data_IF_974571440409
#
_entry.id   IF_974571440409
#
_cell.length_a   1.000
_cell.length_b   1.000
_cell.length_c   1.000
_cell.angle_alpha   90.00
_cell.angle_beta   90.00
_cell.angle_gamma   90.00
#
_symmetry.space_group_name_H-M   'P 1'
#
loop_
_entity.id
_entity.type
_entity.pdbx_description
1 polymer ?
#
# COMPACT_ATOMS: atom_id res chain seq x y z
N UNK A 1 -30.86 -20.56 -2.05
CA UNK A 1 -30.61 -19.86 -3.27
C UNK A 1 -29.88 -18.57 -3.18
N UNK A 2 -29.10 -18.10 -4.14
CA UNK A 2 -28.69 -17.31 -4.62
C UNK A 2 -28.85 -15.87 -4.85
N UNK A 3 -28.07 -14.89 -4.58
CA UNK A 3 -28.54 -14.02 -5.59
C UNK A 3 -28.27 -13.42 -6.83
N UNK A 4 -28.61 -12.73 -7.67
CA UNK A 4 -28.31 -12.20 -9.03
C UNK A 4 -26.96 -11.08 -8.59
N UNK A 5 -26.48 -11.21 -9.41
CA UNK A 5 -25.05 -10.56 -10.03
C UNK A 5 -24.98 -8.65 -9.92
N UNK A 6 -24.81 -8.35 -9.12
CA UNK A 6 -24.15 -6.69 -9.04
C UNK A 6 -23.41 -6.01 -9.14
N UNK A 7 -23.18 -4.51 -9.49
CA UNK A 7 -21.97 -4.01 -10.00
C UNK A 7 -20.99 -4.03 -9.03
N UNK A 8 -20.95 -4.36 -8.23
CA UNK A 8 -19.80 -5.22 -7.16
C UNK A 8 -18.87 -6.14 -7.82
N UNK A 9 -19.68 -6.86 -8.03
CA UNK A 9 -19.18 -8.52 -8.61
C UNK A 9 -19.27 -8.48 -9.94
N UNK A 10 -19.40 -7.44 -10.82
CA UNK A 10 -18.47 -7.51 -11.58
C UNK A 10 -17.49 -6.31 -11.51
N UNK A 11 -17.09 -5.52 -10.91
CA UNK A 11 -15.90 -5.06 -10.14
C UNK A 11 -14.90 -6.17 -9.41
N UNK A 12 -15.35 -7.11 -8.75
CA UNK A 12 -14.79 -8.13 -8.26
C UNK A 12 -13.92 -8.66 -9.24
N UNK A 13 -14.73 -9.78 -10.16
CA UNK A 13 -14.40 -10.51 -11.55
C UNK A 13 -12.95 -9.64 -11.58
N UNK A 14 -13.30 -8.40 -12.46
CA UNK A 14 -12.40 -7.74 -12.95
C UNK A 14 -10.90 -7.69 -12.28
N UNK A 15 -10.98 -6.99 -11.06
CA UNK A 15 -9.97 -6.86 -9.95
C UNK A 15 -9.31 -8.30 -10.35
N UNK A 16 -10.43 -9.45 -10.18
CA UNK A 16 -9.80 -10.57 -10.05
C UNK A 16 -7.95 -11.06 -11.15
N UNK A 17 -9.09 -10.72 -12.68
CA UNK A 17 -7.96 -11.08 -13.61
C UNK A 17 -7.19 -10.13 -13.67
N UNK A 18 -7.30 -8.68 -13.44
CA UNK A 18 -5.96 -7.47 -13.47
C UNK A 18 -5.02 -8.15 -12.27
N UNK A 19 -5.20 -8.51 -10.93
CA UNK A 19 -4.67 -9.04 -10.06
C UNK A 19 -3.33 -9.88 -9.54
N UNK A 20 -4.71 -10.57 -10.47
CA UNK A 20 -3.48 -11.58 -10.99
C UNK A 20 -2.24 -11.46 -11.71
N UNK A 21 -2.40 -10.83 -12.74
CA UNK A 21 -1.54 -10.20 -13.74
C UNK A 21 -0.36 -9.52 -12.85
N UNK A 22 -1.04 -8.34 -12.02
CA UNK A 22 -0.44 -7.71 -11.10
C UNK A 22 0.80 -8.36 -10.07
N UNK A 23 0.04 -9.74 -9.58
CA UNK A 23 0.49 -10.59 -8.61
C UNK A 23 1.59 -11.17 -9.49
N UNK A 24 1.66 -11.69 -10.84
CA UNK A 24 2.91 -12.54 -11.41
C UNK A 24 4.03 -11.00 -11.41
N UNK A 25 3.55 -10.00 -12.22
CA UNK A 25 4.45 -8.97 -12.09
C UNK A 25 5.51 -8.91 -10.67
N UNK A 26 4.72 -8.50 -9.80
CA UNK A 26 4.88 -8.50 -8.50
C UNK A 26 5.80 -9.53 -7.84
N UNK A 27 5.76 -10.72 -7.88
CA UNK A 27 6.48 -11.95 -7.52
C UNK A 27 7.62 -11.71 -9.08
N UNK A 28 7.99 -11.58 -10.19
CA UNK A 28 8.87 -11.48 -11.12
C UNK A 28 10.04 -10.04 -10.52
N UNK A 29 9.41 -9.17 -9.83
CA UNK A 29 10.00 -8.23 -9.61
C UNK A 29 10.74 -8.31 -7.98
N UNK A 30 9.91 -9.73 -7.12
CA UNK A 30 10.86 -9.69 -5.75
C UNK A 30 11.98 -10.76 -6.19
N UNK A 31 11.64 -12.12 -7.21
CA UNK A 31 12.93 -12.46 -7.92
C UNK A 31 13.86 -11.70 -8.35
N UNK A 32 13.70 -10.86 -9.03
CA UNK A 32 14.55 -9.69 -10.02
C UNK A 32 15.78 -8.83 -8.69
N UNK A 33 15.09 -8.32 -7.75
CA UNK A 33 15.66 -7.60 -6.77
C UNK A 33 16.14 -8.25 -5.24
N UNK A 34 16.09 -9.75 -5.40
CA UNK A 34 15.84 -10.34 -4.40
C UNK A 34 15.20 -10.47 -3.05
N UNK A 35 15.02 -11.18 -3.00
CA UNK A 35 13.16 -11.70 -1.53
C UNK A 35 14.21 -10.66 -0.82
N UNK A 36 15.49 -11.12 0.19
CA UNK A 36 15.33 -10.48 1.47
C UNK A 36 15.98 -9.11 1.81
N UNK A 37 16.41 -8.64 0.39
CA UNK A 37 16.53 -7.29 0.46
C UNK A 37 15.48 -5.93 -0.45
N UNK A 38 14.41 -6.47 -0.55
CA UNK A 38 13.31 -6.29 -1.43
C UNK A 38 13.13 -4.88 -0.96
N UNK A 39 13.78 -3.82 -1.66
CA UNK A 39 12.87 -2.07 -1.44
C UNK A 39 11.37 -1.51 -1.49
N UNK A 40 11.05 -2.55 -0.99
CA UNK A 40 9.50 -2.32 -0.54
C UNK A 40 8.44 -3.21 -1.51
N UNK A 41 8.92 -4.22 -2.68
CA UNK A 41 8.64 -5.15 -3.94
C UNK A 41 7.66 -6.08 -3.01
N UNK A 42 7.75 -6.83 -2.23
CA UNK A 42 7.10 -7.70 -1.30
C UNK A 42 5.73 -7.06 -0.73
N UNK A 43 5.55 -5.92 -0.47
CA UNK A 43 4.24 -5.10 -0.62
C UNK A 43 3.70 -5.40 -2.04
N UNK A 44 3.29 -5.30 -2.77
CA UNK A 44 2.59 -5.32 -4.27
C UNK A 44 2.45 -6.97 -3.88
N UNK A 45 3.12 -7.77 -3.79
CA UNK A 45 2.48 -9.40 -3.40
C UNK A 45 1.41 -9.37 -2.47
N UNK A 46 1.56 -9.05 -1.58
CA UNK A 46 0.21 -8.68 -0.59
C UNK A 46 -0.45 -8.27 -0.36
N UNK A 47 -0.36 -6.70 -1.28
CA UNK A 47 -1.15 -5.82 -1.90
C UNK A 47 -2.12 -7.17 -3.14
N UNK A 48 -1.96 -7.55 -3.69
CA UNK A 48 -2.28 -8.09 -4.74
C UNK A 48 -3.00 -9.49 -4.06
N UNK A 49 -2.44 -9.97 -3.37
CA UNK A 49 -3.28 -11.45 -2.19
C UNK A 49 -4.41 -10.59 -1.44
N UNK A 50 -4.31 -9.26 -1.25
CA UNK A 50 -5.64 -9.36 -0.67
C UNK A 50 -6.38 -8.83 -1.14
N UNK A 51 -6.27 -8.43 -2.41
CA UNK A 51 -7.46 -8.02 -3.06
C UNK A 51 -8.17 -9.24 -4.31
N UNK A 52 -7.45 -10.37 -4.66
CA UNK A 52 -7.88 -11.56 -4.70
C UNK A 52 -8.90 -12.20 -3.55
N UNK A 53 -8.33 -12.01 -2.68
CA UNK A 53 -8.90 -13.24 -1.24
C UNK A 53 -10.16 -11.79 -1.06
N UNK A 54 -10.34 -10.40 -1.19
CA UNK A 54 -11.31 -9.70 -1.49
C UNK A 54 -12.10 -9.83 -2.21
N UNK A 55 -11.97 -9.90 -2.91
CA UNK A 55 -12.83 -10.18 -4.11
C UNK A 55 -13.70 -11.40 -4.08
N UNK A 56 -12.94 -12.54 -4.21
CA UNK A 56 -13.07 -13.61 -3.78
C UNK A 56 -14.39 -13.86 -2.58
N UNK A 57 -13.86 -13.01 -1.71
CA UNK A 57 -14.73 -12.57 -0.81
C UNK A 57 -16.27 -12.35 -1.45
N UNK A 58 -16.06 -11.17 -1.70
CA UNK A 58 -17.68 -10.72 -2.59
C UNK A 58 -18.10 -11.43 -3.80
N UNK A 59 -17.52 -12.44 -4.58
CA UNK A 59 -18.41 -13.25 -4.76
C UNK A 59 -18.56 -14.48 -4.23
N UNK A 60 -18.03 -14.95 -3.11
CA UNK A 60 -19.17 -15.92 -2.62
C UNK A 60 -19.97 -15.31 -1.51
N UNK A 61 -20.18 -14.07 -1.51
CA UNK A 61 -21.76 -13.74 -1.25
C UNK A 61 -22.98 -13.78 -2.23
N UNK A 62 -22.45 -14.41 -3.50
CA UNK A 62 -23.55 -14.86 -4.56
C UNK A 62 -24.22 -16.08 -4.23
N UNK A 63 -23.21 -16.98 -3.40
CA UNK A 63 -23.78 -18.50 -3.03
C UNK A 63 -24.58 -18.50 -1.82
N UNK A 64 -23.84 -17.46 -1.01
CA UNK A 64 -23.97 -17.11 0.42
C UNK A 64 -24.49 -15.80 0.98
N UNK A 65 -25.09 -15.25 0.68
CA UNK A 65 -25.74 -14.07 0.98
C UNK A 65 -26.09 -13.35 2.23
N UNK A 66 -26.68 -14.24 2.92
CA UNK A 66 -26.94 -14.36 4.73
C UNK A 66 -25.75 -14.31 5.26
N UNK A 67 -24.72 -14.44 4.84
CA UNK A 67 -23.01 -14.55 6.01
C UNK A 67 -22.23 -13.55 5.78
N UNK A 68 -22.78 -12.83 6.80
CA UNK A 68 -22.02 -11.27 7.21
C UNK A 68 -20.51 -11.40 7.43
N UNK A 69 -19.76 -12.75 7.17
CA UNK A 69 -18.92 -12.60 7.34
C UNK A 69 -18.08 -12.08 6.28
N UNK A 70 -18.51 -12.70 5.03
CA UNK A 70 -18.29 -12.43 3.74
C UNK A 70 -17.78 -11.24 3.17
N UNK A 71 -19.05 -9.98 3.74
CA UNK A 71 -18.69 -8.94 3.76
C UNK A 71 -18.02 -7.96 4.83
N UNK A 72 -17.60 -8.49 5.69
CA UNK A 72 -16.65 -7.98 6.42
C UNK A 72 -15.67 -7.69 6.51
N UNK A 73 -14.98 -9.34 6.12
CA UNK A 73 -13.87 -9.89 5.18
C UNK A 73 -13.72 -9.11 3.86
N UNK A 74 -14.31 -8.90 2.70
CA UNK A 74 -14.33 -7.70 1.83
C UNK A 74 -14.27 -6.53 2.17
N UNK A 75 -14.79 -5.65 3.45
CA UNK A 75 -14.59 -4.78 3.56
C UNK A 75 -13.23 -4.27 4.28
N UNK A 76 -13.04 -5.44 5.01
CA UNK A 76 -11.61 -5.14 5.69
C UNK A 76 -10.25 -5.59 4.91
N UNK A 77 -10.50 -6.26 3.74
CA UNK A 77 -9.39 -6.48 2.92
C UNK A 77 -9.22 -5.19 1.98
N UNK A 78 -10.56 -4.40 1.33
CA UNK A 78 -10.16 -3.07 1.10
C UNK A 78 -9.92 -2.22 1.83
N UNK A 79 -10.08 -2.00 2.66
CA UNK A 79 -9.40 -1.04 4.04
C UNK A 79 -7.85 -1.30 4.03
N UNK A 80 -7.59 -2.68 4.32
CA UNK A 80 -6.18 -2.71 3.93
C UNK A 80 -5.48 -2.64 2.74
N UNK A 81 -5.91 -2.84 1.94
CA UNK A 81 -4.95 -2.62 0.41
C UNK A 81 -4.31 -1.05 0.79
N UNK A 82 -4.84 0.00 1.12
CA UNK A 82 -3.86 1.40 0.95
C UNK A 82 -2.19 0.87 2.03
N UNK A 83 -2.51 0.54 2.81
CA UNK A 83 -1.27 0.06 3.66
C UNK A 83 -0.35 -0.30 2.96
N UNK A 84 -0.03 -1.62 2.61
CA UNK A 84 0.48 -2.18 1.24
C UNK A 84 1.12 -0.98 0.66
N UNK A 85 0.47 -0.46 0.13
CA UNK A 85 0.87 0.61 -1.21
C UNK A 85 1.77 1.46 -0.57
N UNK A 86 1.32 2.04 0.55
CA UNK A 86 2.20 3.25 1.67
C UNK A 86 3.14 2.58 2.01
N UNK A 87 3.50 1.64 2.45
CA UNK A 87 4.68 0.78 2.66
C UNK A 87 6.18 0.37 2.01
N UNK A 88 4.96 0.09 0.56
CA UNK A 88 5.88 -0.31 -0.91
C UNK A 88 6.43 1.33 -1.08
N UNK A 89 5.48 2.28 -0.90
CA UNK A 89 6.03 3.75 -1.57
C UNK A 89 7.32 4.50 -0.41
N UNK A 90 6.84 3.92 1.30
CA UNK A 90 8.35 4.11 2.23
C UNK A 90 9.34 3.59 1.92
N UNK A 91 9.10 2.11 1.13
CA UNK A 91 10.23 1.49 0.86
C UNK A 91 11.11 1.89 -0.29
N UNK A 92 10.34 2.22 -0.96
CA UNK A 92 11.21 3.03 -2.61
C UNK A 92 12.41 3.78 -1.96
N UNK A 93 11.17 4.68 -1.42
CA UNK A 93 11.98 6.21 -0.76
C UNK A 93 13.02 5.89 0.14
N UNK A 94 13.38 5.10 0.69
CA UNK A 94 13.92 4.56 1.78
C UNK A 94 15.43 4.33 1.15
N UNK A 95 15.16 3.06 -0.38
CA UNK A 95 16.21 2.78 -1.30
C UNK A 95 17.00 4.26 -1.25
N UNK A 96 16.08 5.00 -2.11
CA UNK A 96 17.01 6.69 -2.50
C UNK A 96 17.43 7.36 -1.14
N UNK A 97 17.37 7.29 -0.11
CA UNK A 97 17.71 7.53 1.71
C UNK A 97 19.17 6.77 1.55
N UNK A 98 19.08 5.60 1.70
CA UNK A 98 20.17 4.41 1.89
C UNK A 98 20.96 5.09 0.60
N UNK A 99 20.90 5.21 -0.59
CA UNK A 99 22.26 5.36 -1.45
C UNK A 99 22.82 6.75 -1.45
N UNK A 100 21.80 7.79 -0.85
CA UNK A 100 22.27 8.94 -0.41
C UNK A 100 23.10 9.20 0.74
N UNK A 101 23.01 8.05 1.83
CA UNK A 101 23.69 8.14 2.97
C UNK A 101 25.06 7.53 3.00
N UNK A 102 24.92 6.54 1.81
CA UNK A 102 26.11 5.75 1.37
C UNK A 102 26.83 7.21 0.98
N UNK A 103 26.74 7.70 -0.10
CA UNK A 103 27.20 9.16 -0.29
C UNK A 103 28.04 10.21 0.76
N UNK A 104 27.39 9.60 1.60
CA UNK A 104 28.04 10.89 3.00
C UNK A 104 27.28 11.79 3.68
N UNK A 105 26.11 11.70 3.18
CA UNK A 105 24.83 12.55 3.11
C UNK A 105 24.13 12.35 4.15
N UNK A 106 24.09 12.21 5.08
CA UNK A 106 23.24 11.63 6.65
C UNK A 106 21.57 12.69 6.23
N UNK A 107 20.71 12.33 5.75
CA UNK A 107 19.36 12.49 4.96
C UNK A 107 18.15 12.33 6.00
N UNK A 108 18.43 10.80 5.92
CA UNK A 108 17.08 10.48 6.98
C UNK A 108 17.79 9.74 7.74
N UNK A 109 17.89 8.74 8.69
CA UNK A 109 18.22 7.61 9.74
C UNK A 109 17.54 6.82 9.90
N UNK A 110 17.45 5.61 9.11
CA UNK A 110 17.06 3.94 9.42
C UNK A 110 15.76 3.92 10.74
N UNK A 111 16.02 4.67 11.85
CA UNK A 111 15.60 4.52 12.47
C UNK A 111 14.40 5.04 12.05
N UNK A 112 14.50 6.36 11.88
CA UNK A 112 12.90 6.94 11.87
C UNK A 112 11.90 6.24 10.70
N UNK A 113 12.62 5.79 9.70
CA UNK A 113 11.89 4.52 8.69
C UNK A 113 11.15 3.70 9.34
N UNK A 114 11.94 2.85 10.41
CA UNK A 114 11.24 1.75 11.07
C UNK A 114 10.29 2.40 12.02
N UNK A 115 10.11 3.53 12.55
CA UNK A 115 9.34 3.63 13.48
C UNK A 115 8.18 3.91 12.48
N UNK A 116 7.83 4.80 11.51
CA UNK A 116 7.04 4.88 10.10
C UNK A 116 6.13 3.34 10.09
N UNK A 117 7.25 2.16 9.82
CA UNK A 117 6.85 1.13 9.37
C UNK A 117 6.01 0.57 9.92
N UNK A 118 6.36 1.01 11.71
CA UNK A 118 6.09 0.52 13.11
C UNK A 118 4.30 0.88 13.26
N UNK A 119 4.36 2.07 13.00
CA UNK A 119 2.89 3.19 13.06
C UNK A 119 1.94 2.42 12.09
N UNK A 120 2.48 1.90 10.59
CA UNK A 120 1.77 1.49 9.62
C UNK A 120 0.74 0.18 10.00
N UNK A 121 1.76 -0.40 10.93
CA UNK A 121 1.54 -1.91 10.75
C UNK A 121 0.26 -1.57 11.89
N UNK A 122 0.54 -0.54 13.06
CA UNK A 122 -0.18 -0.82 13.96
C UNK A 122 -1.80 0.18 13.60
N UNK A 123 -1.40 0.88 12.64
CA UNK A 123 -2.61 1.39 11.82
C UNK A 123 -3.45 0.25 10.75
N UNK A 124 -2.59 -0.64 10.14
CA UNK A 124 -3.32 -2.20 9.69
C UNK A 124 -4.12 -2.71 10.60
N UNK A 125 -3.11 -3.10 11.69
CA UNK A 125 -3.89 -3.55 12.88
C UNK A 125 -5.37 -3.02 13.71
N UNK A 126 -5.34 -1.67 13.18
CA UNK A 126 -6.83 -1.06 14.29
C UNK A 126 -7.77 -1.12 12.91
N UNK A 127 -7.24 -1.10 11.86
CA UNK A 127 -8.48 -1.39 11.02
C UNK A 127 -8.55 -2.48 10.38
N UNK A 128 -7.97 -3.23 10.39
CA UNK A 128 -8.53 -5.18 10.92
C UNK A 128 -9.55 -5.18 12.13
N UNK A 129 -8.87 -5.19 13.35
CA UNK A 129 -10.12 -5.13 14.43
C UNK A 129 -11.25 -4.19 14.62
N UNK A 130 -11.45 -2.53 13.84
CA UNK A 130 -12.08 -1.55 13.32
C UNK A 130 -13.23 -2.46 12.62
N UNK A 131 -12.79 -3.04 11.62
CA UNK A 131 -13.47 -3.34 10.72
C UNK A 131 -14.25 -4.60 11.17
N UNK A 132 -13.66 -5.55 11.90
CA UNK A 132 -14.63 -6.60 12.46
C UNK A 132 -15.25 -6.47 13.48
N UNK A 133 -15.84 -5.36 14.47
CA UNK A 133 -15.89 -4.83 15.07
C UNK A 133 -17.07 -3.32 15.06
N UNK A 134 -17.34 -3.12 13.24
CA UNK A 134 -18.31 -2.29 13.01
C UNK A 134 -19.52 -3.19 12.68
N UNK A 135 -20.50 -2.18 12.79
CA UNK A 135 -21.87 -2.90 12.42
C UNK A 135 -21.81 -2.58 11.28
N UNK A 136 -22.68 -4.10 10.54
CA UNK A 136 -22.80 -3.81 8.81
C UNK A 136 -23.92 -4.28 8.89
N UNK A 137 -25.07 -3.44 7.89
CA UNK A 137 -26.08 -3.81 7.34
C UNK A 137 -26.07 -3.57 6.36
N UNK A 138 -26.77 -4.75 5.39
CA UNK A 138 -26.35 -5.08 4.24
C UNK A 138 -28.01 -4.58 3.68
N UNK A 139 -28.47 -3.50 3.23
CA UNK A 139 -29.71 -3.31 1.71
C UNK A 139 -29.81 -3.26 0.67
N UNK A 140 -30.27 -4.17 0.06
CA UNK A 140 -30.14 -4.15 -1.48
C UNK A 140 -28.66 -4.56 -1.69
N UNK A 141 -27.99 -5.63 -1.59
CA UNK A 141 -26.67 -5.67 -1.77
C UNK A 141 -25.34 -4.85 -1.59
N UNK A 142 -25.99 -3.25 -0.71
CA UNK A 142 -24.96 -2.60 -0.37
C UNK A 142 -24.84 -2.12 0.93
N UNK A 143 -23.60 -2.67 1.49
CA UNK A 143 -22.91 -2.23 2.85
C UNK A 143 -22.96 -1.27 3.47
N UNK A 144 -24.13 -0.63 4.60
CA UNK A 144 -24.07 0.29 5.19
C UNK A 144 -23.07 -0.16 6.34
N UNK A 145 -22.12 0.79 6.74
CA UNK A 145 -21.18 0.38 7.79
C UNK A 145 -21.30 1.60 8.99
N UNK A 146 -21.38 1.49 9.93
CA UNK A 146 -21.13 2.26 11.41
C UNK A 146 -20.04 1.58 11.57
N UNK A 147 -18.68 3.00 11.51
CA UNK A 147 -17.43 2.75 11.74
C UNK A 147 -17.06 2.77 13.03
N UNK A 148 -16.74 1.45 13.71
CA UNK A 148 -16.11 1.86 15.44
C UNK A 148 -14.68 2.59 15.55
N UNK A 149 -14.99 3.10 16.72
CA UNK A 149 -13.45 4.33 16.90
C UNK A 149 -12.28 3.34 16.66
N UNK A 150 -11.82 2.16 16.96
CA UNK A 150 -10.67 1.71 16.54
C UNK A 150 -10.69 1.77 15.08
N UNK A 151 -11.42 1.55 13.88
CA UNK A 151 -11.42 1.92 12.53
C UNK A 151 -10.59 3.36 12.51
N UNK A 152 -11.37 4.19 12.96
CA UNK A 152 -11.11 5.90 13.05
C UNK A 152 -10.20 5.98 13.53
N UNK A 153 -9.40 5.67 14.45
CA UNK A 153 -8.13 6.22 15.43
C UNK A 153 -7.35 4.99 13.83
N UNK A 154 -7.18 4.03 13.22
CA UNK A 154 -6.23 3.26 12.27
C UNK A 154 -6.16 3.93 11.17
N UNK A 155 -7.27 5.16 11.00
CA UNK A 155 -7.46 5.56 9.56
C UNK A 155 -6.67 6.89 9.92
N UNK A 156 -6.69 7.77 10.63
CA UNK A 156 -6.45 8.75 11.40
C UNK A 156 -4.61 8.33 11.27
N UNK A 157 -3.65 7.19 11.88
CA UNK A 157 -2.70 6.87 11.72
C UNK A 157 -2.02 7.26 10.21
N UNK A 158 -2.70 5.98 9.34
CA UNK A 158 -2.52 6.46 7.58
C UNK A 158 -2.97 7.77 7.28
N UNK A 159 -3.36 8.54 7.67
CA UNK A 159 -3.62 10.21 7.56
C UNK A 159 -1.38 10.58 7.97
N UNK A 160 -1.44 10.50 9.24
CA UNK A 160 -0.47 11.02 9.79
C UNK A 160 0.65 10.32 8.93
N UNK A 161 0.56 8.71 8.56
CA UNK A 161 2.00 8.17 7.79
C UNK A 161 2.15 8.48 6.53
N UNK A 162 0.61 8.95 5.54
CA UNK A 162 0.67 9.89 4.34
C UNK A 162 1.26 10.62 4.42
N UNK A 163 1.21 11.85 5.20
CA UNK A 163 1.75 13.06 5.37
C UNK A 163 3.35 12.94 5.74
N UNK A 164 3.92 12.51 6.46
CA UNK A 164 5.34 11.86 6.59
C UNK A 164 5.88 11.18 5.58
N UNK A 165 5.25 10.35 4.28
CA UNK A 165 5.57 10.02 3.66
C UNK A 165 5.94 11.39 2.48
N UNK A 166 4.86 12.14 2.61
CA UNK A 166 4.79 13.27 1.91
C UNK A 166 6.24 14.12 2.03
N UNK A 167 6.33 14.52 3.10
CA UNK A 167 7.79 14.95 3.88
C UNK A 167 8.78 14.63 3.57
N UNK A 168 9.02 13.25 3.63
CA UNK A 168 10.18 12.57 3.37
C UNK A 168 10.21 12.79 1.52
N UNK A 169 9.47 12.50 0.79
CA UNK A 169 9.43 12.43 -0.76
C UNK A 169 9.85 14.33 -1.08
N UNK A 170 9.35 15.09 -0.12
CA UNK A 170 9.83 16.62 -0.48
C UNK A 170 11.03 17.06 0.07
N UNK A 171 11.64 15.69 1.23
CA UNK A 171 13.22 16.50 1.48
C UNK A 171 14.02 15.18 -0.04
N UNK A 172 13.56 14.15 -0.08
CA UNK A 172 14.29 13.72 -1.11
C UNK A 172 14.26 14.57 -2.80
N UNK A 173 12.96 15.29 -2.94
CA UNK A 173 13.29 16.11 -4.03
C UNK A 173 14.13 17.51 -3.90
N UNK A 174 14.56 18.18 -2.40
CA UNK A 174 15.31 18.95 -2.15
C UNK A 174 16.72 18.75 -2.19
N UNK A 175 16.59 17.13 -1.96
CA UNK A 175 18.48 16.72 -1.97
C UNK A 175 18.93 15.97 -3.17
N UNK A 176 17.59 16.08 -4.43
CA UNK A 176 18.21 15.12 -5.88
C UNK A 176 19.36 15.69 -6.05
N UNK A 177 20.04 16.38 -6.20
CA UNK A 177 21.75 16.91 -6.55
C UNK A 177 22.79 16.07 -6.32
N UNK A 178 22.19 14.90 -4.95
CA UNK A 178 23.09 14.10 -4.26
C UNK A 178 22.69 12.69 -4.38
N UNK A 179 21.56 12.52 -5.61
CA UNK A 179 21.09 11.17 -5.43
C UNK A 179 21.71 10.84 -6.84
N UNK A 180 21.97 9.80 -6.18
CA UNK A 180 22.35 8.68 -7.95
C UNK A 180 21.83 8.72 -8.96
N UNK A 181 21.90 8.95 -10.12
CA UNK A 181 21.34 8.97 -11.46
C UNK A 181 20.07 8.03 -11.53
N UNK A 182 20.42 6.47 -11.72
CA UNK A 182 19.35 5.65 -11.25
C UNK A 182 17.97 5.84 -10.51
N UNK A 183 18.51 6.25 -9.23
CA UNK A 183 17.64 6.26 -8.14
C UNK A 183 16.85 7.52 -8.14
N UNK A 184 16.88 8.67 -8.41
CA UNK A 184 16.30 9.77 -9.64
C UNK A 184 14.81 9.58 -9.96
N UNK A 185 15.10 8.09 -10.89
CA UNK A 185 13.62 8.00 -11.02
C UNK A 185 12.76 7.15 -9.99
N UNK A 186 13.25 7.02 -8.75
CA UNK A 186 11.97 6.38 -7.75
C UNK A 186 11.33 7.53 -7.13
N UNK A 187 12.02 8.64 -7.13
CA UNK A 187 11.49 10.19 -6.81
C UNK A 187 10.33 10.84 -7.81
N UNK A 188 10.35 10.62 -9.12
CA UNK A 188 9.67 10.93 -10.12
C UNK A 188 8.72 9.82 -9.67
N UNK A 189 8.44 8.91 -9.83
CA UNK A 189 7.70 7.55 -9.56
C UNK A 189 6.91 7.67 -8.34
N UNK A 190 7.68 7.88 -7.57
CA UNK A 190 7.01 8.02 -5.96
C UNK A 190 5.73 9.14 -5.90
N UNK A 191 6.28 10.34 -6.58
CA UNK A 191 5.59 11.69 -7.06
C UNK A 191 4.82 11.71 -7.37
N UNK A 192 4.26 10.79 -8.82
CA UNK A 192 3.46 10.73 -9.63
C UNK A 192 2.31 9.68 -8.88
N UNK A 193 3.02 8.75 -8.06
CA UNK A 193 1.54 8.21 -6.91
C UNK A 193 1.39 8.69 -6.16
N UNK A 194 1.96 9.44 -5.77
CA UNK A 194 1.33 10.26 -4.36
C UNK A 194 -0.04 10.78 -4.50
N UNK A 195 -0.38 11.38 -5.45
CA UNK A 195 -1.80 12.07 -5.68
C UNK A 195 -3.04 10.88 -5.71
N UNK A 196 -3.21 9.62 -6.46
CA UNK A 196 -3.83 8.87 -6.07
C UNK A 196 -3.65 8.12 -4.89
N UNK A 197 -2.85 8.26 -4.11
CA UNK A 197 -2.56 7.34 -2.98
C UNK A 197 -3.58 8.82 -2.08
N UNK A 198 -3.36 9.59 -2.22
CA UNK A 198 -4.29 10.88 -1.44
C UNK A 198 -5.96 10.74 -1.98
N UNK A 199 -6.18 10.71 -3.23
CA UNK A 199 -7.66 10.68 -3.49
C UNK A 199 -8.06 9.24 -2.73
N UNK A 200 -7.35 8.01 -2.97
CA UNK A 200 -7.85 7.09 -2.19
C UNK A 200 -7.72 6.88 -0.60
N UNK A 201 -6.79 7.89 -0.06
CA UNK A 201 -7.48 7.74 1.68
C UNK A 201 -8.34 8.94 1.92
N UNK A 202 -8.71 10.16 1.15
CA UNK A 202 -9.25 10.65 0.97
C UNK A 202 -11.18 9.97 0.61
N UNK A 203 -11.05 9.13 0.13
CA UNK A 203 -12.34 8.18 -0.22
C UNK A 203 -12.61 7.52 1.06
N UNK A 204 -11.16 6.93 1.71
CA UNK A 204 -11.17 5.96 3.11
C UNK A 204 -11.75 7.38 4.25
N UNK A 205 -10.98 8.16 4.28
CA UNK A 205 -11.79 9.39 5.29
C UNK A 205 -13.02 9.75 5.45
N UNK A 206 -13.73 9.95 3.93
CA UNK A 206 -15.17 10.25 3.28
C UNK A 206 -16.30 9.35 4.08
N UNK A 207 -16.10 8.00 4.25
CA UNK A 207 -16.75 6.71 4.48
C UNK A 207 -16.07 6.56 5.83
N UNK A 208 -15.31 6.75 6.11
CA UNK A 208 -15.22 6.10 7.96
C UNK A 208 -15.67 7.37 8.93
N UNK A 209 -14.98 8.71 8.60
CA UNK A 209 -15.16 9.74 8.93
C UNK A 209 -16.63 11.08 8.93
N UNK A 210 -16.77 10.44 7.69
CA UNK A 210 -17.92 11.72 6.66
C UNK A 210 -18.73 11.34 7.06
N UNK A 211 -19.45 9.59 7.35
CA UNK A 211 -20.33 8.71 6.72
C UNK A 211 -21.09 8.63 5.95
N UNK A 212 -20.39 9.01 4.63
CA UNK A 212 -20.51 8.80 3.18
C UNK A 212 -21.44 7.59 3.39
N UNK A 213 -22.30 7.70 2.51
CA UNK A 213 -22.56 5.86 1.67
C UNK A 213 -21.77 6.07 0.69
N UNK A 214 -20.80 4.41 0.46
CA UNK A 214 -19.91 4.21 -0.55
C UNK A 214 -21.01 3.84 -1.98
N UNK A 215 -21.01 4.45 -2.84
CA UNK A 215 -21.59 3.63 -4.38
C UNK A 215 -20.47 3.02 -4.93
N UNK A 216 -20.99 2.31 -5.93
CA UNK A 216 -20.23 1.77 -6.52
C UNK A 216 -19.64 2.37 -7.38
N UNK A 217 -19.86 3.56 -7.86
CA UNK A 217 -18.75 4.53 -8.83
C UNK A 217 -17.81 4.96 -7.98
N UNK A 218 -18.44 5.37 -6.99
CA UNK A 218 -17.38 5.65 -5.55
C UNK A 218 -16.13 5.08 -5.53
N UNK A 219 -16.53 3.61 -5.31
CA UNK A 219 -15.77 2.35 -4.53
C UNK A 219 -14.77 2.54 -6.13
N UNK A 220 -16.06 2.15 -7.22
CA UNK A 220 -14.48 2.14 -8.69
C UNK A 220 -13.97 2.90 -8.55
N UNK A 221 -13.98 4.18 -9.17
CA UNK A 221 -12.86 5.63 -9.24
C UNK A 221 -12.24 5.67 -8.35
N UNK A 222 -12.59 5.92 -6.84
CA UNK A 222 -11.65 6.37 -5.83
C UNK A 222 -10.73 5.39 -5.03
N UNK A 223 -11.19 4.28 -5.45
CA UNK A 223 -10.53 3.24 -4.07
C UNK A 223 -10.18 2.05 -5.31
N UNK A 224 -10.88 1.56 -6.01
CA UNK A 224 -10.32 0.68 -6.97
C UNK A 224 -9.07 1.21 -8.45
N UNK A 225 -9.89 2.30 -9.11
CA UNK A 225 -8.70 2.61 -10.32
C UNK A 225 -7.77 3.48 -9.74
N UNK A 226 -7.76 3.80 -8.30
CA UNK A 226 -6.62 4.84 -8.38
C UNK A 226 -5.44 3.94 -7.80
N UNK A 227 -5.53 2.95 -6.72
CA UNK A 227 -5.14 1.46 -6.76
C UNK A 227 -4.45 1.07 -7.53
N UNK A 228 -4.91 0.71 -8.78
CA UNK A 228 -4.48 -0.11 -9.94
C UNK A 228 -3.46 0.83 -10.76
N UNK A 229 -3.73 2.39 -10.79
CA UNK A 229 -2.59 2.94 -11.30
C UNK A 229 -1.57 3.14 -10.43
N UNK A 230 -1.32 3.04 -9.12
CA UNK A 230 -0.36 2.97 -8.48
C UNK A 230 0.44 1.75 -8.81
N UNK A 231 -0.20 0.64 -8.31
CA UNK A 231 0.53 -0.51 -8.76
C UNK A 231 1.20 -0.49 -9.88
N UNK A 232 0.76 -0.20 -11.44
CA UNK A 232 1.15 -0.14 -12.71
C UNK A 232 2.34 0.77 -12.07
N UNK A 233 2.18 2.25 -12.12
CA UNK A 233 3.58 2.73 -11.84
C UNK A 233 4.66 2.39 -10.94
N UNK A 234 4.37 1.60 -9.48
CA UNK A 234 5.27 1.25 -9.35
C UNK A 234 6.01 -0.04 -9.64
N UNK A 235 5.19 -1.06 -10.23
CA UNK A 235 5.62 -1.93 -11.08
C UNK A 235 6.54 -1.68 -12.41
N UNK A 236 5.96 -0.74 -13.28
CA UNK A 236 6.79 0.03 -14.17
C UNK A 236 8.59 0.68 -13.70
N UNK A 237 8.28 1.53 -12.45
CA UNK A 237 9.06 2.00 -12.62
C UNK A 237 10.16 0.46 -11.43
N UNK A 238 9.97 -0.79 -11.34
CA UNK A 238 10.16 -1.77 -10.37
C UNK A 238 11.36 -2.39 -11.64
N UNK A 239 10.58 -2.50 -13.27
CA UNK A 239 11.19 -3.30 -14.08
C UNK A 239 12.16 -2.27 -14.40
N UNK A 240 12.01 -1.15 -14.63
CA UNK A 240 13.25 0.01 -14.93
C UNK A 240 14.16 0.29 -14.12
N UNK A 241 14.37 -0.69 -12.86
CA UNK A 241 15.22 0.02 -11.63
C UNK A 241 16.49 -1.07 -11.83
N UNK A 242 17.63 -1.56 -11.79
CA UNK A 242 18.36 -1.89 -11.40
C UNK A 242 18.77 -2.53 -9.85
N UNK A 243 19.33 -3.58 -9.79
CA UNK A 243 19.37 -4.01 -8.60
C UNK A 243 19.99 -3.07 -7.28
N UNK A 244 19.74 -2.89 -5.96
CA UNK A 244 20.07 -2.43 -5.39
C UNK A 244 21.87 -2.89 -5.37
N UNK A 245 23.16 -1.89 -4.88
CA UNK A 245 23.96 -2.55 -4.57
C UNK A 245 23.96 -2.85 -3.22
N UNK A 246 25.18 -3.94 -2.96
CA UNK A 246 25.58 -4.55 -1.67
C UNK A 246 25.75 -3.68 -0.69
N UNK A 247 25.02 -3.79 0.24
CA UNK A 247 25.70 -2.57 1.79
C UNK A 247 27.41 -3.21 2.05
N UNK A 248 28.20 -2.65 1.71
CA UNK A 248 29.68 -2.84 2.25
C UNK A 248 29.53 -3.44 3.56
N UNK A 249 30.46 -4.68 3.16
CA UNK A 249 30.83 -5.44 4.07
C UNK A 249 31.31 -4.64 5.56
N UNK A 250 30.93 -4.65 6.74
CA UNK A 250 31.41 -3.92 7.63
C UNK A 250 32.63 -3.82 8.01
N UNK A 251 33.41 -5.09 7.25
CA UNK A 251 34.85 -5.51 7.48
C UNK A 251 35.89 -4.77 7.28
N UNK A 252 35.39 -4.08 6.08
CA UNK A 252 36.28 -3.28 5.55
C UNK A 252 36.39 -1.52 6.38
N UNK A 253 35.67 -1.49 7.39
CA UNK A 253 36.06 -0.25 8.09
C UNK A 253 36.70 -0.53 9.20
N UNK A 254 35.96 -1.64 9.83
CA UNK A 254 37.00 -2.26 11.25
C UNK A 254 38.92 -2.42 10.58
N UNK A 255 38.97 -3.17 9.58
CA UNK A 255 40.46 -3.42 8.92
C UNK A 255 41.41 -2.13 8.86
N UNK A 256 40.57 -1.04 8.12
CA UNK A 256 41.37 0.56 8.29
C UNK A 256 41.44 1.24 9.85
N UNK A 257 40.56 0.86 10.43
CA UNK A 257 40.68 1.80 12.00
C UNK A 257 41.13 0.63 12.81
N UNK A 258 41.77 -0.31 12.53
CA UNK A 258 42.50 -1.34 13.34
C UNK A 258 44.04 -1.55 12.53
N UNK A 259 44.23 -1.07 11.22
CA UNK A 259 45.85 -0.75 11.01
C UNK A 259 46.43 1.25 10.81
N UNK A 260 45.48 1.51 12.04
CA UNK A 260 46.50 2.81 12.04
C UNK A 260 46.84 2.95 13.78
#
# INVERSE_FOLDING_TARGET
MGRPLDAYDDIAIATIVIYAVFLAGAVALCFKHGLARSSGWRFLIILALARLIGSAFRLATVSAPADAGLYVGWLTLNGLGLAPLILMLLGLLGRVFDSTNRSGHDVVKPAHRRLVEILMLVAIILVIVGGTQSAVTVQGGVPKIAYSSTSKAGTAIMVAVLALLCLELLLAFRKRGHVARGERRIIVGVGLSIPFVIVRLVYSCLVVFGGVSSNVWLYLGMLVIMEMIVVIICQVLGFSLDKAPPAAAKDDQEQVRAGQ
#
